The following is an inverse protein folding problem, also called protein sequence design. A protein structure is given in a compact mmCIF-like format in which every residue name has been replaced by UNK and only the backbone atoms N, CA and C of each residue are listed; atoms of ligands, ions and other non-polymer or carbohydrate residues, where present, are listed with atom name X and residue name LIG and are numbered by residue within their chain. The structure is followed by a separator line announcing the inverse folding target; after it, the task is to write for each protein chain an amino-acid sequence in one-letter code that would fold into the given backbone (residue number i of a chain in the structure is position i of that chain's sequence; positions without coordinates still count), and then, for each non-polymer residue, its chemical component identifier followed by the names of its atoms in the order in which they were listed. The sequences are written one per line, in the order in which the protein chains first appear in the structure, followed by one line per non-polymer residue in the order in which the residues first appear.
data_IF_109158436021
#
_entry.id   IF_109158436021
#
_cell.length_a   1.000
_cell.length_b   1.000
_cell.length_c   1.000
_cell.angle_alpha   90.00
_cell.angle_beta   90.00
_cell.angle_gamma   90.00
#
_symmetry.space_group_name_H-M   'P 1'
#
loop_
_entity.id
_entity.type
_entity.pdbx_description
1 polymer ?
#
# COMPACT_ATOMS: atom_id res chain seq x y z
N UNK A 1 3.45 -19.88 15.05
CA UNK A 1 5.07 -19.12 14.96
C UNK A 1 6.02 -19.90 13.99
N UNK A 2 7.27 -19.04 13.58
CA UNK A 2 7.82 -20.09 12.55
C UNK A 2 9.05 -19.22 12.90
N UNK A 3 10.21 -20.16 11.97
CA UNK A 3 11.49 -20.51 12.41
C UNK A 3 12.10 -19.37 10.67
N UNK A 4 12.54 -18.55 11.04
CA UNK A 4 13.04 -18.05 9.62
C UNK A 4 14.66 -17.88 10.07
N UNK A 5 14.96 -17.71 8.54
CA UNK A 5 16.78 -17.33 8.45
C UNK A 5 16.71 -16.05 7.93
N UNK A 6 17.20 -15.24 8.29
CA UNK A 6 17.57 -14.10 8.33
C UNK A 6 18.76 -13.91 6.80
N UNK A 7 18.79 -12.48 6.16
CA UNK A 7 20.02 -13.07 4.93
C UNK A 7 21.39 -12.66 6.12
N UNK A 8 21.32 -12.53 6.96
CA UNK A 8 22.28 -11.90 7.84
C UNK A 8 22.82 -13.67 8.12
N UNK A 9 22.38 -14.38 7.89
CA UNK A 9 22.75 -15.90 8.80
C UNK A 9 21.80 -16.26 9.84
N UNK A 10 21.46 -15.71 10.96
CA UNK A 10 21.14 -15.84 11.91
C UNK A 10 19.45 -16.39 12.02
N UNK A 11 19.33 -17.60 12.54
CA UNK A 11 17.92 -17.84 12.61
C UNK A 11 17.35 -17.16 13.92
N UNK A 12 15.81 -16.96 13.38
CA UNK A 12 15.19 -16.17 14.57
C UNK A 12 13.69 -16.62 14.57
N UNK A 13 13.16 -16.62 15.71
CA UNK A 13 12.12 -17.07 15.88
C UNK A 13 11.07 -15.95 15.54
N UNK A 14 10.25 -16.31 14.69
CA UNK A 14 8.65 -15.07 14.19
C UNK A 14 7.30 -15.12 15.05
N UNK A 15 6.83 -14.62 15.52
CA UNK A 15 5.31 -14.46 15.69
C UNK A 15 4.25 -14.05 14.79
N UNK A 16 3.69 -15.28 14.18
CA UNK A 16 2.48 -15.10 13.12
C UNK A 16 1.65 -14.64 13.47
N UNK A 17 0.61 -13.29 13.35
CA UNK A 17 -0.32 -12.19 14.26
C UNK A 17 -1.54 -13.09 13.41
N UNK A 18 -2.59 -12.87 13.62
CA UNK A 18 -4.37 -13.39 13.18
C UNK A 18 -4.85 -14.66 13.20
N UNK A 19 -5.12 -14.75 12.05
CA UNK A 19 -5.95 -16.37 12.65
C UNK A 19 -5.67 -17.00 10.94
N UNK A 20 -5.07 -18.34 10.83
CA UNK A 20 -4.93 -19.09 9.63
C UNK A 20 -3.46 -18.33 8.73
N UNK A 21 -2.24 -19.31 8.98
CA UNK A 21 -1.39 -18.89 7.74
C UNK A 21 -1.21 -20.15 6.63
N UNK A 22 -0.36 -19.58 5.05
CA UNK A 22 -0.36 -20.31 4.41
C UNK A 22 0.90 -20.09 4.26
N UNK A 23 1.61 -20.43 5.00
CA UNK A 23 3.32 -20.40 5.19
C UNK A 23 3.78 -21.72 4.87
N UNK A 24 4.41 -22.09 3.90
CA UNK A 24 5.30 -23.27 3.69
C UNK A 24 7.03 -23.57 3.74
N UNK A 25 7.49 -24.49 4.42
CA UNK A 25 9.34 -24.08 4.23
C UNK A 25 9.28 -23.45 2.96
N UNK A 26 10.80 -22.97 3.15
CA UNK A 26 10.96 -22.13 2.23
C UNK A 26 10.76 -20.98 2.02
N UNK A 27 9.67 -20.30 2.41
CA UNK A 27 8.79 -19.16 2.40
C UNK A 27 9.38 -18.02 2.73
N UNK A 28 9.44 -17.10 1.26
CA UNK A 28 9.99 -15.68 1.98
C UNK A 28 9.32 -15.08 2.86
N UNK A 29 9.50 -14.37 3.81
CA UNK A 29 8.71 -13.60 5.00
C UNK A 29 9.63 -11.96 4.99
N UNK A 30 8.53 -11.04 5.45
CA UNK A 30 9.18 -9.87 6.15
C UNK A 30 8.93 -10.11 7.51
N UNK A 31 10.13 -9.87 8.23
CA UNK A 31 9.91 -9.51 9.54
C UNK A 31 10.21 -7.95 10.21
N UNK A 32 9.72 -7.62 11.27
CA UNK A 32 9.31 -6.62 11.42
C UNK A 32 9.72 -6.48 13.55
N UNK A 33 10.36 -5.76 14.09
CA UNK A 33 10.71 -5.47 15.54
C UNK A 33 9.45 -5.38 16.08
N UNK A 34 9.43 -6.21 17.17
CA UNK A 34 8.11 -6.53 18.68
C UNK A 34 8.59 -7.03 18.87
N UNK A 35 8.28 -6.84 20.75
CA UNK A 35 8.24 -8.13 21.39
C UNK A 35 6.98 -8.61 22.11
N UNK A 36 6.30 -9.77 21.61
CA UNK A 36 5.36 -10.45 22.33
C UNK A 36 5.17 -10.42 23.56
N UNK A 37 4.34 -10.05 24.36
CA UNK A 37 4.25 -10.25 25.76
C UNK A 37 4.46 -11.26 26.12
N UNK A 38 3.69 -12.26 25.69
CA UNK A 38 2.99 -14.00 26.59
C UNK A 38 4.55 -14.80 25.50
N UNK A 39 5.51 -14.85 24.90
CA UNK A 39 6.66 -15.60 24.54
C UNK A 39 7.63 -15.08 24.93
N UNK A 40 8.23 -15.30 25.51
CA UNK A 40 9.55 -15.56 25.98
C UNK A 40 11.05 -15.54 24.67
N UNK A 41 12.34 -15.10 24.20
CA UNK A 41 12.25 -15.31 23.14
C UNK A 41 11.43 -14.78 21.63
N UNK A 42 10.69 -14.77 21.84
CA UNK A 42 9.83 -14.02 20.27
C UNK A 42 9.92 -12.82 20.44
N UNK A 43 10.91 -12.27 19.77
CA UNK A 43 10.81 -10.67 19.34
C UNK A 43 10.46 -9.90 18.15
N UNK A 44 10.10 -10.97 17.06
CA UNK A 44 10.21 -10.31 15.74
C UNK A 44 8.22 -10.66 15.98
N UNK A 45 7.73 -9.87 14.70
CA UNK A 45 6.56 -10.41 14.27
C UNK A 45 6.76 -10.21 12.86
N UNK A 46 6.33 -11.12 12.34
CA UNK A 46 5.89 -11.23 10.46
C UNK A 46 5.19 -10.32 9.94
N UNK A 47 5.65 -9.60 9.23
CA UNK A 47 4.40 -8.69 8.21
C UNK A 47 3.43 -9.52 7.31
N UNK A 48 1.93 -8.90 7.57
CA UNK A 48 1.45 -9.99 6.61
C UNK A 48 1.15 -8.80 5.34
N UNK A 49 0.67 -9.42 4.15
CA UNK A 49 0.25 -8.61 2.73
C UNK A 49 1.86 -7.96 2.04
N UNK A 50 2.74 -9.13 2.50
CA UNK A 50 4.05 -8.80 2.01
C UNK A 50 4.95 -9.97 1.83
N UNK A 51 5.29 -10.12 0.57
CA UNK A 51 5.99 -11.24 -0.18
C UNK A 51 5.33 -12.53 -0.05
N UNK A 52 5.58 -13.00 0.19
CA UNK A 52 4.57 -14.68 0.03
C UNK A 52 3.67 -14.90 1.56
N UNK A 53 3.52 -13.90 2.23
CA UNK A 53 2.44 -13.82 3.51
C UNK A 53 1.25 -13.05 2.91
N UNK A 54 -0.17 -13.67 2.93
CA UNK A 54 -1.10 -13.40 2.59
C UNK A 54 -1.81 -12.84 3.74
N UNK A 55 -2.83 -11.81 3.41
CA UNK A 55 -3.31 -11.07 4.56
C UNK A 55 -4.58 -12.12 5.48
N UNK A 56 -4.89 -11.48 6.65
CA UNK A 56 -6.47 -12.22 6.75
C UNK A 56 -7.45 -12.12 6.17
N UNK A 57 -8.07 -13.35 5.64
CA UNK A 57 -9.41 -12.84 5.46
C UNK A 57 -10.35 -12.35 6.53
N UNK A 58 -12.08 -11.66 5.46
CA UNK A 58 -12.77 -11.38 6.55
C UNK A 58 -12.43 -10.59 7.41
N UNK A 59 -11.46 -10.20 7.65
CA UNK A 59 -10.92 -8.67 8.98
C UNK A 59 -11.65 -7.46 8.55
N UNK A 60 -12.72 -7.41 9.15
CA UNK A 60 -13.04 -5.80 9.00
C UNK A 60 -12.31 -4.71 9.86
N UNK A 61 -12.01 -4.91 10.83
CA UNK A 61 -11.61 -3.92 12.10
C UNK A 61 -9.78 -4.31 11.71
N UNK A 62 -8.89 -3.41 11.65
CA UNK A 62 -7.22 -3.53 12.20
C UNK A 62 -6.48 -3.94 10.72
N UNK A 63 -7.29 -3.87 9.19
CA UNK A 63 -7.19 -4.35 8.57
C UNK A 63 -5.58 -3.79 7.97
N UNK A 64 -5.18 -2.92 8.10
CA UNK A 64 -4.06 -2.48 7.75
C UNK A 64 -2.32 -3.22 8.59
N UNK A 65 -2.86 -3.45 9.62
CA UNK A 65 -1.82 -4.70 10.21
C UNK A 65 -1.72 -6.19 9.53
N UNK A 66 -3.21 -6.23 9.02
CA UNK A 66 -3.39 -7.96 8.62
C UNK A 66 -3.09 -8.12 7.38
N UNK A 67 -3.13 -6.58 6.72
CA UNK A 67 -2.94 -7.63 5.15
C UNK A 67 -3.90 -7.35 4.46
N UNK A 68 -5.50 -6.98 5.27
CA UNK A 68 -6.62 -7.15 4.60
C UNK A 68 -7.01 -6.07 3.49
N UNK A 69 -6.96 -5.83 2.49
CA UNK A 69 -7.46 -5.35 1.07
C UNK A 69 -9.02 -4.49 1.73
N UNK A 70 -9.18 -3.72 1.27
CA UNK A 70 -10.96 -2.51 1.44
C UNK A 70 -11.51 -3.35 0.80
N UNK A 71 -12.91 -3.99 0.77
CA UNK A 71 -13.66 -4.48 -0.05
C UNK A 71 -14.09 -3.17 -0.34
N UNK A 72 -13.88 -2.88 -1.78
CA UNK A 72 -14.25 -1.49 -2.88
C UNK A 72 -15.82 -2.05 -3.08
N UNK A 73 -16.48 -1.37 -2.51
CA UNK A 73 -18.21 -1.28 -3.33
C UNK A 73 -17.40 -0.74 -4.57
N UNK A 74 -18.33 -1.47 -5.32
CA UNK A 74 -18.32 -1.14 -6.96
C UNK A 74 -18.63 0.27 -6.91
N UNK A 75 -17.60 1.41 -7.11
CA UNK A 75 -17.12 2.34 -7.80
C UNK A 75 -16.16 2.44 -8.72
N UNK A 76 -16.50 1.65 -9.64
CA UNK A 76 -15.38 1.72 -10.62
C UNK A 76 -15.30 3.09 -11.69
N UNK A 77 -15.94 3.82 -11.85
CA UNK A 77 -15.77 5.22 -11.93
C UNK A 77 -15.48 6.34 -11.80
N UNK A 78 -14.35 6.73 -12.33
CA UNK A 78 -13.65 7.95 -12.94
C UNK A 78 -12.48 8.21 -12.66
N UNK A 79 -11.42 7.07 -11.78
CA UNK A 79 -9.83 7.48 -11.34
C UNK A 79 -9.14 7.14 -12.33
N UNK A 80 -9.07 6.35 -13.68
CA UNK A 80 -8.28 5.88 -14.67
C UNK A 80 -8.70 6.70 -15.67
N UNK A 81 -8.86 7.86 -15.84
CA UNK A 81 -9.10 8.60 -16.99
C UNK A 81 -7.81 9.63 -17.04
N UNK A 82 -7.20 10.15 -16.27
CA UNK A 82 -6.02 11.07 -15.78
C UNK A 82 -4.38 10.76 -16.66
N UNK A 83 -4.07 9.71 -17.12
CA UNK A 83 -3.24 9.42 -17.19
C UNK A 83 -3.13 8.70 -18.12
N UNK A 84 -3.36 9.37 -19.70
CA UNK A 84 -3.33 8.78 -21.12
C UNK A 84 -3.24 10.25 -21.61
N UNK A 85 -3.51 11.23 -21.26
CA UNK A 85 -3.00 12.52 -22.35
C UNK A 85 -2.14 13.30 -21.64
N UNK A 86 -0.78 12.99 -21.24
CA UNK A 86 0.26 14.48 -20.93
C UNK A 86 1.32 14.34 -21.50
N UNK A 87 1.22 13.89 -23.04
CA UNK A 87 2.31 14.23 -23.68
C UNK A 87 1.50 15.71 -24.23
N UNK A 88 1.94 16.90 -24.06
CA UNK A 88 2.17 18.41 -24.06
C UNK A 88 2.19 19.14 -22.83
N UNK A 89 3.43 19.63 -22.13
CA UNK A 89 3.81 20.67 -21.60
C UNK A 89 3.94 21.55 -22.26
N UNK A 90 3.54 22.91 -22.95
CA UNK A 90 3.99 23.94 -23.17
C UNK A 90 4.28 24.84 -21.56
N UNK A 91 6.15 24.90 -21.49
CA UNK A 91 6.15 26.53 -20.57
C UNK A 91 5.92 27.44 -21.33
N UNK A 92 4.62 27.98 -20.81
CA UNK A 92 4.32 29.37 -20.63
C UNK A 92 2.56 29.68 -20.11
N UNK A 93 2.40 30.88 -19.31
CA UNK A 93 1.62 31.42 -19.03
C UNK A 93 0.19 30.91 -18.47
N UNK A 94 0.36 30.85 -17.56
CA UNK A 94 -0.06 31.68 -15.89
C UNK A 94 0.72 32.68 -15.17
N UNK A 95 -0.04 34.18 -14.91
CA UNK A 95 -1.18 33.82 -14.55
C UNK A 95 -1.72 35.67 -15.35
N UNK A 96 -3.23 35.87 -14.96
CA UNK A 96 -3.90 36.51 -15.32
C UNK A 96 -3.80 38.16 -14.82
N UNK A 97 -3.58 39.45 -15.27
CA UNK A 97 -3.64 40.38 -14.84
C UNK A 97 -5.10 41.18 -15.09
N UNK A 98 -5.89 40.93 -14.42
CA UNK A 98 -6.73 42.16 -14.66
C UNK A 98 -7.72 42.58 -15.96
N UNK A 99 -8.65 42.79 -15.99
CA UNK A 99 -9.66 44.10 -16.37
C UNK A 99 -9.60 44.77 -17.49
N UNK A 100 -11.04 44.28 -18.61
CA UNK A 100 -11.96 45.80 -18.61
C UNK A 100 -10.56 46.54 -19.58
N UNK A 101 -11.10 46.35 -21.16
CA UNK A 101 -11.60 47.71 -22.24
C UNK A 101 -11.45 47.41 -23.59
N UNK A 102 -12.75 47.17 -24.03
CA UNK A 102 -12.74 47.96 -25.29
C UNK A 102 -12.03 47.44 -26.28
N UNK A 103 -12.44 46.89 -27.84
CA UNK A 103 -13.49 47.65 -28.43
C UNK A 103 -13.42 46.96 -29.87
N UNK A 104 -14.72 46.95 -30.62
CA UNK A 104 -14.69 46.23 -32.30
C UNK A 104 -13.91 45.78 -33.19
N UNK A 105 -14.31 44.48 -33.35
CA UNK A 105 -14.10 44.47 -34.42
C UNK A 105 -15.46 43.55 -35.66
N UNK A 106 -15.83 44.25 -36.43
CA UNK A 106 -16.89 43.83 -37.34
C UNK A 106 -17.42 42.51 -37.74
N UNK A 107 -18.70 42.24 -37.52
CA UNK A 107 -18.84 41.37 -39.19
C UNK A 107 -18.81 41.70 -40.68
N UNK A 108 -17.88 40.95 -41.14
CA UNK A 108 -18.52 40.56 -42.73
C UNK A 108 -18.36 39.46 -42.76
#
# INVERSE_FOLDING_TARGET
MARVRLTNGFEVTGYIGGEGHNLQEHSVVLLRGGRVKDLPGVRYHIVRGSLDTQGVENRKQARSKYGSKKLRAQNQSKVYRLCQEEEKFPKEKYCLTHGLLMSNFLNL
#
